data_IF_547713577736
#
_entry.id   IF_547713577736
#
_cell.length_a   1.000
_cell.length_b   1.000
_cell.length_c   1.000
_cell.angle_alpha   90.00
_cell.angle_beta   90.00
_cell.angle_gamma   90.00
#
_symmetry.space_group_name_H-M   'P 1'
#
loop_
_entity.id
_entity.type
_entity.pdbx_description
1 polymer ?
#
# COMPACT_ATOMS: atom_id res chain seq x y z
N UNK A 1 -16.21 7.62 -18.41
CA UNK A 1 -15.11 6.84 -17.52
C UNK A 1 -16.41 5.39 -17.54
N UNK A 2 -16.08 4.16 -18.35
CA UNK A 2 -16.63 3.19 -18.54
C UNK A 2 -17.11 2.22 -17.96
N UNK A 3 -16.48 2.33 -16.72
CA UNK A 3 -17.21 1.24 -15.36
C UNK A 3 -17.98 2.29 -14.51
N UNK A 4 -18.28 3.57 -14.57
CA UNK A 4 -19.30 4.87 -13.78
C UNK A 4 -20.52 3.80 -13.15
N UNK A 5 -20.58 3.53 -12.27
CA UNK A 5 -22.15 2.64 -11.84
C UNK A 5 -22.44 1.48 -12.38
N UNK A 6 -21.20 0.48 -12.25
CA UNK A 6 -20.78 -0.94 -12.72
C UNK A 6 -20.17 -1.47 -11.25
N UNK A 7 -19.39 -0.84 -10.62
CA UNK A 7 -19.26 -1.17 -8.93
C UNK A 7 -20.00 -0.68 -8.03
N UNK A 8 -20.42 -1.54 -7.45
CA UNK A 8 -21.74 -1.68 -6.08
C UNK A 8 -20.56 -2.11 -4.80
N UNK A 9 -20.68 -1.41 -4.02
CA UNK A 9 -20.15 -1.76 -2.22
C UNK A 9 -21.50 -2.01 -1.59
N UNK A 10 -21.58 -3.43 -1.00
CA UNK A 10 -22.40 -3.85 -0.15
C UNK A 10 -22.33 -3.92 1.38
N UNK A 11 -23.51 -3.32 1.93
CA UNK A 11 -23.79 -2.96 3.48
C UNK A 11 -23.05 -3.78 3.78
N UNK A 12 -21.66 -3.78 4.46
CA UNK A 12 -20.94 -4.23 5.61
C UNK A 12 -21.34 -4.34 6.97
N UNK A 13 -21.49 -5.23 8.05
CA UNK A 13 -22.00 -5.18 9.25
C UNK A 13 -20.82 -4.95 10.03
N UNK A 14 -20.64 -4.54 10.95
CA UNK A 14 -19.57 -4.03 11.51
C UNK A 14 -19.60 -5.28 12.70
N UNK A 15 -17.78 -5.84 12.16
CA UNK A 15 -17.33 -6.96 13.37
C UNK A 15 -17.06 -6.00 14.97
N UNK A 16 -16.65 -6.13 16.12
CA UNK A 16 -16.43 -5.96 17.02
C UNK A 16 -14.83 -5.96 16.95
N UNK A 17 -13.67 -5.38 17.29
CA UNK A 17 -12.25 -5.17 17.23
C UNK A 17 -12.26 -6.42 18.43
N UNK A 18 -12.40 -6.67 19.23
CA UNK A 18 -12.70 -7.95 20.39
C UNK A 18 -12.47 -9.32 19.48
N UNK A 19 -13.26 -9.67 19.06
CA UNK A 19 -13.55 -10.55 18.00
C UNK A 19 -12.34 -10.58 16.89
N UNK A 20 -12.06 -9.89 15.91
CA UNK A 20 -10.69 -9.50 15.21
C UNK A 20 -9.85 -9.96 15.74
N UNK A 21 -9.56 -9.63 17.21
CA UNK A 21 -8.11 -9.41 18.17
C UNK A 21 -7.68 -9.77 18.87
N UNK A 22 -8.53 -11.08 19.35
CA UNK A 22 -8.86 -12.18 20.57
C UNK A 22 -7.26 -11.57 21.90
N UNK A 23 -6.54 -11.53 21.01
CA UNK A 23 -5.44 -12.03 21.56
C UNK A 23 -4.90 -10.36 22.59
N UNK A 24 -5.29 -9.24 22.02
CA UNK A 24 -5.06 -7.79 21.85
C UNK A 24 -5.70 -7.27 23.68
N UNK A 25 -4.94 -6.32 24.07
CA UNK A 25 -5.11 -5.69 25.22
C UNK A 25 -6.11 -5.03 25.13
N UNK A 26 -7.01 -4.55 26.11
CA UNK A 26 -8.05 -3.29 26.05
C UNK A 26 -7.83 -2.09 25.56
N UNK A 27 -6.45 -1.62 26.39
CA UNK A 27 -6.10 -0.69 25.51
C UNK A 27 -5.35 -0.60 24.39
N UNK A 28 -5.15 -1.93 23.84
CA UNK A 28 -4.32 -1.97 22.41
C UNK A 28 -5.37 -1.28 21.59
N UNK A 29 -6.96 -2.40 21.68
CA UNK A 29 -8.46 -2.66 21.04
C UNK A 29 -8.63 -0.73 20.88
N UNK A 30 -8.61 -0.54 22.22
CA UNK A 30 -9.28 1.26 22.86
C UNK A 30 -8.41 2.01 21.61
N UNK A 31 -6.84 2.16 21.25
CA UNK A 31 -5.93 2.48 20.40
C UNK A 31 -6.59 2.32 18.78
N UNK A 32 -6.67 1.06 18.77
CA UNK A 32 -6.69 1.09 17.55
C UNK A 32 -7.92 1.36 16.94
N UNK A 33 -8.99 1.43 17.61
CA UNK A 33 -10.43 1.89 17.27
C UNK A 33 -10.89 3.08 16.97
N UNK A 34 -9.42 3.98 17.50
CA UNK A 34 -9.24 5.97 16.97
C UNK A 34 -8.56 5.41 15.78
N UNK A 35 -8.22 4.74 15.48
CA UNK A 35 -7.05 4.90 14.36
C UNK A 35 -7.78 4.78 12.87
N UNK A 36 -8.99 3.41 13.32
CA UNK A 36 -9.44 2.67 12.33
C UNK A 36 -10.88 3.58 12.03
N UNK A 37 -11.10 4.78 12.01
CA UNK A 37 -12.28 5.82 11.84
C UNK A 37 -12.45 6.67 10.26
N UNK A 38 -13.32 6.15 9.99
CA UNK A 38 -13.23 6.23 8.57
C UNK A 38 -13.23 7.98 8.27
N UNK A 39 -14.12 8.77 8.77
CA UNK A 39 -13.80 10.27 8.70
C UNK A 39 -12.44 10.57 9.13
N UNK A 40 -11.72 10.65 8.06
CA UNK A 40 -10.14 11.73 8.18
C UNK A 40 -9.99 12.35 9.49
N UNK A 41 -10.60 13.87 9.36
CA UNK A 41 -10.65 14.75 10.44
C UNK A 41 -11.32 14.32 11.83
N UNK A 42 -11.89 12.89 11.85
CA UNK A 42 -11.95 12.06 13.43
C UNK A 42 -10.62 11.63 13.96
N UNK A 43 -9.72 11.07 13.26
CA UNK A 43 -8.75 10.34 12.94
C UNK A 43 -8.05 10.74 14.41
N UNK A 44 -7.68 10.06 15.19
CA UNK A 44 -6.39 10.64 16.37
C UNK A 44 -4.89 10.93 15.41
N UNK A 45 -4.50 11.83 15.70
CA UNK A 45 -3.25 12.60 15.84
C UNK A 45 -2.09 11.77 16.06
N UNK A 46 -0.93 11.81 15.83
CA UNK A 46 0.20 10.80 16.41
C UNK A 46 0.75 11.53 17.32
N UNK A 47 0.44 12.88 17.71
CA UNK A 47 0.78 13.73 19.16
C UNK A 47 -0.35 13.25 20.30
N UNK A 48 -1.26 13.15 20.08
CA UNK A 48 -2.49 12.39 20.58
C UNK A 48 -2.18 10.90 21.43
N UNK A 49 -1.66 10.36 19.97
CA UNK A 49 -1.84 8.12 19.86
C UNK A 49 -0.73 8.63 21.21
N UNK A 50 1.06 9.14 20.92
CA UNK A 50 1.16 8.68 21.80
C UNK A 50 1.44 8.84 23.29
N UNK A 51 0.21 10.06 23.60
CA UNK A 51 -0.19 9.75 24.98
C UNK A 51 -0.87 8.71 25.34
N UNK A 52 -1.16 7.75 24.49
CA UNK A 52 -2.38 6.67 25.23
C UNK A 52 -2.03 5.47 25.85
N UNK A 53 -2.68 5.14 27.35
CA UNK A 53 -2.42 4.41 28.08
C UNK A 53 -1.77 3.23 26.97
N UNK A 54 -1.77 2.53 26.21
CA UNK A 54 -1.39 1.80 25.58
C UNK A 54 0.67 1.87 25.81
N UNK A 55 1.23 2.72 25.83
CA UNK A 55 2.54 3.11 25.38
C UNK A 55 3.09 3.48 26.78
N UNK A 56 2.17 3.35 27.78
CA UNK A 56 2.54 3.62 29.40
C UNK A 56 2.41 2.45 30.37
N UNK A 57 1.38 1.88 30.08
CA UNK A 57 1.08 0.56 30.85
C UNK A 57 1.90 -0.46 30.04
N UNK A 58 1.93 -1.67 31.24
CA UNK A 58 2.72 -2.87 31.53
C UNK A 58 2.04 -3.87 30.31
N UNK A 59 2.53 -4.77 28.99
CA UNK A 59 4.04 -4.27 29.18
C UNK A 59 4.44 -3.41 28.22
N UNK A 60 5.34 -2.52 28.54
CA UNK A 60 6.09 -1.80 27.79
C UNK A 60 6.92 -2.12 26.82
N UNK A 61 7.43 -1.24 25.42
CA UNK A 61 7.58 -1.97 24.37
C UNK A 61 9.11 -2.82 24.48
N UNK A 62 8.85 -3.86 24.28
CA UNK A 62 10.25 -4.31 23.80
C UNK A 62 11.80 -3.57 23.75
N UNK A 63 13.19 -3.92 24.00
CA UNK A 63 14.17 -3.73 23.93
C UNK A 63 14.38 -3.99 22.81
N UNK A 64 15.08 -3.19 21.36
CA UNK A 64 15.55 -3.35 20.16
C UNK A 64 16.46 -5.18 20.24
N UNK A 65 17.06 -5.23 21.41
CA UNK A 65 17.92 -6.43 21.19
C UNK A 65 17.23 -7.24 21.39
N UNK A 66 16.01 -7.23 21.74
CA UNK A 66 14.80 -8.71 22.15
C UNK A 66 13.84 -8.88 21.18
N UNK A 67 14.06 -8.33 20.26
CA UNK A 67 13.14 -8.20 19.17
C UNK A 67 14.21 -9.17 18.14
N UNK A 68 13.28 -10.72 17.43
CA UNK A 68 13.77 -10.93 16.83
C UNK A 68 14.61 -10.92 15.40
N UNK A 69 15.61 -11.47 15.39
CA UNK A 69 16.64 -10.75 14.44
C UNK A 69 16.29 -12.34 12.94
N UNK A 70 15.62 -11.75 12.04
CA UNK A 70 15.13 -12.68 10.85
C UNK A 70 16.67 -12.52 10.22
N UNK A 71 17.77 -13.63 10.51
CA UNK A 71 19.18 -13.87 9.44
C UNK A 71 18.36 -14.69 8.45
N UNK A 72 18.97 -13.83 7.49
CA UNK A 72 18.61 -14.81 6.35
C UNK A 72 18.91 -15.79 5.81
N UNK A 73 18.21 -16.76 5.81
CA UNK A 73 18.93 -18.34 5.57
C UNK A 73 19.62 -18.31 4.21
N UNK A 74 20.55 -19.01 4.60
CA UNK A 74 21.41 -19.07 3.18
C UNK A 74 21.34 -19.54 2.06
N UNK A 75 20.02 -19.90 2.01
CA UNK A 75 19.64 -20.88 0.97
C UNK A 75 18.41 -20.47 -0.24
N UNK A 76 17.56 -19.44 0.54
CA UNK A 76 17.25 -18.96 -1.07
C UNK A 76 17.93 -18.21 -1.99
N UNK A 77 17.68 -18.79 -3.03
CA UNK A 77 18.09 -18.82 -4.57
C UNK A 77 18.49 -16.92 -4.47
N UNK A 78 19.28 -16.65 -5.09
CA UNK A 78 19.74 -15.33 -4.72
C UNK A 78 18.34 -14.39 -5.52
N UNK A 79 17.38 -13.70 -5.35
CA UNK A 79 16.15 -13.08 -5.72
C UNK A 79 17.23 -11.82 -6.40
N UNK A 80 17.20 -11.86 -7.76
CA UNK A 80 17.95 -10.03 -8.34
C UNK A 80 17.70 -9.32 -7.93
N UNK A 81 17.13 -9.15 -6.79
CA UNK A 81 16.63 -7.34 -6.10
C UNK A 81 18.21 -7.03 -6.14
N UNK A 82 18.30 -5.96 -6.28
CA UNK A 82 19.31 -5.07 -5.77
C UNK A 82 19.29 -4.97 -4.58
N UNK A 83 19.85 -5.30 -3.38
CA UNK A 83 19.99 -5.16 -2.14
C UNK A 83 19.30 -3.57 -1.61
N UNK A 84 18.25 -3.41 -1.07
CA UNK A 84 18.00 -2.60 -0.74
C UNK A 84 19.26 -1.56 -0.01
N UNK A 85 20.14 -1.74 0.75
CA UNK A 85 21.68 -1.47 1.06
C UNK A 85 22.25 -0.54 0.25
N UNK A 86 22.11 -0.90 -1.27
CA UNK A 86 22.81 -0.56 -2.41
C UNK A 86 22.04 1.13 -2.45
N UNK A 87 20.40 0.66 -2.23
CA UNK A 87 19.60 1.79 -2.53
C UNK A 87 19.70 3.26 -1.31
N UNK A 88 20.19 2.43 -0.57
CA UNK A 88 20.57 3.37 0.77
C UNK A 88 21.66 4.27 0.86
N UNK A 89 22.91 3.69 -0.19
CA UNK A 89 24.17 4.22 -0.63
C UNK A 89 24.54 4.93 -1.92
N UNK A 90 23.50 4.70 -2.34
CA UNK A 90 23.99 5.17 -3.71
C UNK A 90 23.08 6.35 -4.07
N UNK A 91 23.65 7.55 -4.47
CA UNK A 91 22.80 8.99 -5.07
C UNK A 91 21.37 8.82 -5.55
N UNK A 92 20.59 9.49 -5.06
CA UNK A 92 18.99 9.63 -5.08
C UNK A 92 19.17 9.67 -6.63
N UNK A 93 19.68 10.55 -7.74
CA UNK A 93 19.94 10.63 -8.65
C UNK A 93 19.84 9.53 -9.57
N UNK A 94 20.70 8.34 -9.16
CA UNK A 94 20.84 7.34 -9.64
C UNK A 94 19.57 6.28 -9.89
N UNK A 95 18.79 6.31 -8.97
CA UNK A 95 17.60 5.63 -8.24
C UNK A 95 16.21 6.32 -9.35
N UNK A 96 16.45 7.48 -9.33
CA UNK A 96 14.89 8.11 -9.77
C UNK A 96 15.46 8.12 -11.40
N UNK A 97 13.99 7.68 -11.88
CA UNK A 97 14.27 7.63 -13.24
C UNK A 97 13.60 9.10 -13.66
N UNK A 98 13.94 9.52 -14.98
CA UNK A 98 13.79 11.07 -15.51
C UNK A 98 12.48 10.90 -15.47
N UNK A 99 11.50 11.65 -15.38
CA UNK A 99 10.07 11.93 -15.54
C UNK A 99 9.68 11.92 -17.23
N UNK A 100 10.97 12.04 -18.07
CA UNK A 100 10.67 11.98 -19.50
C UNK A 100 10.15 10.45 -19.84
N UNK A 101 11.10 9.98 -19.50
CA UNK A 101 10.90 8.34 -19.78
C UNK A 101 9.83 7.67 -19.32
N UNK A 102 8.95 8.47 -18.55
CA UNK A 102 7.52 8.16 -17.77
C UNK A 102 6.69 8.19 -19.03
N UNK A 103 6.74 9.69 -19.81
CA UNK A 103 5.96 9.88 -20.75
C UNK A 103 5.81 9.52 -22.08
N UNK A 104 7.31 8.77 -22.49
CA UNK A 104 7.32 7.79 -23.43
C UNK A 104 6.94 6.63 -23.79
N UNK A 105 6.33 6.08 -22.68
CA UNK A 105 5.93 4.46 -21.98
C UNK A 105 4.13 5.18 -22.38
N UNK A 106 3.89 6.42 -21.87
CA UNK A 106 2.33 6.72 -21.95
C UNK A 106 2.23 6.66 -23.44
N UNK A 107 3.00 7.27 -23.85
CA UNK A 107 2.80 7.27 -25.85
C UNK A 107 2.47 6.15 -26.39
N UNK A 108 3.49 4.96 -26.16
CA UNK A 108 3.31 3.79 -26.57
C UNK A 108 2.55 3.10 -26.39
N UNK A 109 1.60 3.20 -25.41
CA UNK A 109 0.49 2.81 -24.91
C UNK A 109 -1.00 3.63 -25.58
N UNK A 110 -1.02 4.74 -26.11
CA UNK A 110 -1.71 5.81 -27.07
C UNK A 110 -1.38 5.19 -28.34
N UNK A 111 -0.46 5.00 -29.04
CA UNK A 111 0.18 4.45 -30.14
C UNK A 111 -0.61 3.05 -30.43
N UNK A 112 -0.67 2.11 -29.70
CA UNK A 112 -1.13 1.06 -29.83
C UNK A 112 -2.69 1.06 -30.16
N UNK A 113 -3.29 1.86 -29.34
CA UNK A 113 -4.60 2.19 -29.32
C UNK A 113 -5.16 2.62 -30.65
N UNK A 114 -4.29 3.46 -31.49
CA UNK A 114 -4.54 4.64 -32.43
C UNK A 114 -4.10 3.43 -34.24
N UNK A 115 -3.74 2.27 -33.73
CA UNK A 115 -3.32 1.77 -35.34
C UNK A 115 -4.25 0.37 -35.20
N UNK A 116 -5.05 0.19 -34.33
CA UNK A 116 -6.48 -0.89 -34.12
C UNK A 116 -7.19 -0.31 -35.44
N UNK A 117 -7.76 0.59 -35.87
CA UNK A 117 -8.58 0.91 -36.48
C UNK A 117 -7.88 1.14 -38.05
N UNK A 118 -8.17 0.22 -39.21
CA UNK A 118 -8.23 0.78 -40.28
C UNK A 118 -8.70 -0.35 -41.12
N UNK A 119 -10.00 -0.73 -41.16
CA UNK A 119 -10.83 -1.28 -41.24
C UNK A 119 -11.47 -1.20 -42.90
N UNK A 120 -11.30 -1.71 -44.12
CA UNK A 120 -11.53 -0.99 -45.38
C UNK A 120 -13.14 -0.81 -45.67
N UNK A 121 -13.52 0.32 -45.41
CA UNK A 121 -15.08 0.70 -45.81
C UNK A 121 -15.18 0.28 -47.53
N UNK A 122 -16.28 -0.56 -47.81
CA UNK A 122 -16.44 -1.15 -49.18
C UNK A 122 -17.92 -1.63 -49.01
N UNK A 123 -18.54 0.04 -49.57
CA UNK A 123 -20.37 -0.26 -50.06
C UNK A 123 -20.29 -0.33 -51.36
N UNK A 124 -20.60 -1.53 -52.19
CA UNK A 124 -21.40 -1.12 -53.64
C UNK A 124 -22.46 -1.90 -53.17
N UNK A 125 -23.50 -2.09 -54.36
CA UNK A 125 -24.94 -1.93 -54.21
C UNK A 125 -25.53 -2.43 -55.70
N UNK A 126 -25.84 -4.41 -55.93
CA UNK A 126 -27.18 -4.10 -56.59
C UNK A 126 -27.48 -5.44 -56.12
#
# INVERSE_FOLDING_TARGET
MPDYNKISFNLCETIPFEEVLPDASVEAVALVSKFLVYPPHQRITVSEALKDPYFTTDPLPAQLSELPVVTPHRNTLPHPQETYEVCLTTPLESILCNHEVLKEGVKLLDDELTNSFDGPTGVTRM
#
